data_IF_864405975217
#
_entry.id   IF_864405975217
#
_cell.length_a   1.000
_cell.length_b   1.000
_cell.length_c   1.000
_cell.angle_alpha   90.00
_cell.angle_beta   90.00
_cell.angle_gamma   90.00
#
_symmetry.space_group_name_H-M   'P 1'
#
loop_
_entity.id
_entity.type
_entity.pdbx_description
1 polymer ?
#
# COMPACT_ATOMS: atom_id res chain seq x y z
N UNK A 1 5.37 15.70 45.01
CA UNK A 1 6.06 15.21 44.92
C UNK A 1 6.99 15.20 43.31
N UNK A 2 8.22 15.53 43.43
CA UNK A 2 8.99 15.85 41.98
C UNK A 2 9.61 14.93 41.66
N UNK A 3 9.60 13.70 41.49
CA UNK A 3 10.43 12.49 41.43
C UNK A 3 9.85 12.00 40.12
N UNK A 4 8.99 12.21 39.67
CA UNK A 4 8.13 11.44 37.98
C UNK A 4 9.09 12.37 37.23
N UNK A 5 9.21 13.52 37.01
CA UNK A 5 9.57 14.25 35.82
C UNK A 5 10.82 13.65 35.63
N UNK A 6 11.96 13.68 36.67
CA UNK A 6 13.24 13.40 36.40
C UNK A 6 13.50 12.26 36.49
N UNK A 7 12.66 11.18 36.91
CA UNK A 7 12.72 10.24 35.73
C UNK A 7 12.21 9.65 34.74
N UNK A 8 11.06 10.18 34.14
CA UNK A 8 10.91 10.57 32.96
C UNK A 8 11.92 11.06 31.72
N UNK A 9 12.36 12.14 32.23
CA UNK A 9 13.41 12.55 31.54
C UNK A 9 14.75 11.71 31.54
N UNK A 10 14.96 10.92 32.44
CA UNK A 10 16.32 10.05 32.72
C UNK A 10 15.88 8.63 31.53
N UNK A 11 14.45 8.17 31.24
CA UNK A 11 14.10 7.51 30.55
C UNK A 11 13.95 7.70 28.89
N UNK A 12 13.34 9.43 28.24
CA UNK A 12 13.71 9.59 26.87
C UNK A 12 15.55 9.75 26.73
N UNK A 13 15.99 10.47 27.76
CA UNK A 13 17.61 10.33 27.48
C UNK A 13 18.20 8.92 27.38
N UNK A 14 17.92 8.22 27.93
CA UNK A 14 18.42 6.78 27.70
C UNK A 14 17.80 6.08 26.47
N UNK A 15 16.71 6.25 25.65
CA UNK A 15 15.90 6.29 24.60
C UNK A 15 16.75 6.52 23.75
N UNK A 16 17.07 8.21 23.60
CA UNK A 16 17.66 8.60 22.64
C UNK A 16 19.17 8.00 22.63
N UNK A 17 19.89 7.94 23.70
CA UNK A 17 21.16 7.24 23.53
C UNK A 17 21.57 5.94 23.24
N UNK A 18 20.23 5.23 23.11
CA UNK A 18 20.15 3.89 22.82
C UNK A 18 19.81 3.71 21.04
N UNK A 19 19.17 5.01 20.43
CA UNK A 19 18.50 5.15 19.51
C UNK A 19 20.12 5.15 18.62
N UNK A 20 20.99 6.17 19.35
CA UNK A 20 22.25 6.49 18.54
C UNK A 20 22.88 5.66 17.92
N UNK A 21 22.86 4.18 18.80
CA UNK A 21 23.84 3.01 18.29
C UNK A 21 23.54 2.95 17.15
N UNK A 22 22.76 2.91 16.78
CA UNK A 22 22.10 3.08 14.70
C UNK A 22 23.32 4.12 14.19
N UNK A 23 23.97 3.38 13.16
CA UNK A 23 24.96 4.26 12.25
C UNK A 23 23.65 4.74 11.71
N UNK A 24 23.43 6.67 11.91
CA UNK A 24 22.13 6.80 10.96
C UNK A 24 22.74 7.44 8.93
N UNK A 25 24.07 6.67 8.24
CA UNK A 25 23.94 5.85 7.18
C UNK A 25 23.44 4.56 7.23
N UNK A 26 24.18 3.65 7.77
CA UNK A 26 23.47 2.45 7.72
C UNK A 26 21.67 2.28 7.89
N UNK A 27 21.12 2.90 8.98
CA UNK A 27 19.83 3.28 8.65
C UNK A 27 19.16 3.88 7.81
N UNK A 28 19.58 4.71 6.70
CA UNK A 28 19.45 5.13 5.76
C UNK A 28 19.31 4.52 4.00
N UNK A 29 20.39 3.52 4.21
CA UNK A 29 21.45 2.66 3.73
C UNK A 29 20.05 1.81 3.42
N UNK A 30 19.26 1.22 4.51
CA UNK A 30 18.40 0.42 4.57
C UNK A 30 17.16 0.88 4.23
N UNK A 31 16.97 2.16 4.11
CA UNK A 31 15.69 2.39 4.00
C UNK A 31 15.61 2.65 2.28
N UNK A 32 16.67 3.39 1.64
CA UNK A 32 17.36 3.67 0.55
C UNK A 32 17.24 2.57 -0.31
N UNK A 33 17.65 1.51 0.48
CA UNK A 33 18.26 0.09 -0.76
C UNK A 33 16.79 -0.62 -0.61
N UNK A 34 15.45 -0.28 -0.92
CA UNK A 34 14.38 -0.79 -1.22
C UNK A 34 14.94 -1.93 -2.39
N UNK A 35 14.88 -3.22 -2.53
CA UNK A 35 15.01 -3.46 -3.72
C UNK A 35 13.93 -3.24 -4.86
N UNK A 36 14.62 -3.47 -5.52
CA UNK A 36 13.45 -3.01 -6.95
C UNK A 36 12.57 -4.08 -7.04
N UNK A 37 11.88 -4.14 -7.25
CA UNK A 37 10.22 -5.19 -7.01
C UNK A 37 10.71 -6.31 -7.99
N UNK A 38 10.44 -7.37 -7.73
CA UNK A 38 11.31 -8.90 -7.95
C UNK A 38 10.74 -8.79 -9.79
N UNK A 39 9.85 -8.22 -10.18
CA UNK A 39 9.82 -7.87 -11.88
C UNK A 39 10.87 -7.65 -12.53
N UNK A 40 12.71 -7.19 -11.44
CA UNK A 40 13.60 -6.83 -12.82
C UNK A 40 14.33 -7.86 -12.69
N UNK A 41 14.04 -9.15 -11.69
CA UNK A 41 14.88 -10.71 -11.61
C UNK A 41 14.77 -11.25 -13.14
N UNK A 42 14.75 -10.74 -14.10
CA UNK A 42 15.17 -11.79 -15.82
C UNK A 42 15.96 -10.66 -16.75
N UNK A 43 17.03 -11.16 -16.61
CA UNK A 43 18.52 -11.28 -17.26
C UNK A 43 19.23 -9.79 -17.59
N UNK A 44 19.92 -9.98 -16.38
CA UNK A 44 21.53 -9.33 -17.16
C UNK A 44 22.05 -9.50 -18.48
N UNK A 45 21.56 -8.90 -19.33
CA UNK A 45 21.99 -8.57 -20.50
C UNK A 45 21.45 -7.38 -21.07
N UNK A 46 22.80 -6.69 -21.30
CA UNK A 46 22.66 -5.42 -21.47
C UNK A 46 21.99 -4.97 -22.95
N UNK A 47 20.64 -5.39 -23.26
CA UNK A 47 20.17 -4.46 -24.26
C UNK A 47 19.29 -3.54 -24.17
N UNK A 48 19.34 -2.69 -25.18
CA UNK A 48 18.68 -1.16 -25.25
C UNK A 48 17.56 -1.08 -24.33
N UNK A 49 17.43 -0.36 -23.83
CA UNK A 49 16.15 0.14 -23.26
C UNK A 49 15.40 0.01 -24.18
N UNK A 50 14.51 -0.56 -24.16
CA UNK A 50 13.25 -0.54 -25.43
C UNK A 50 12.71 0.86 -24.55
N UNK A 51 11.55 1.59 -24.95
CA UNK A 51 11.08 2.50 -25.06
C UNK A 51 9.58 2.31 -24.67
N UNK A 52 9.65 0.84 -24.83
CA UNK A 52 8.63 -0.14 -24.04
C UNK A 52 8.14 -0.59 -23.05
N UNK A 53 9.33 -0.81 -22.41
CA UNK A 53 9.36 -0.96 -20.54
C UNK A 53 8.37 0.15 -20.10
N UNK A 54 8.75 1.20 -20.16
CA UNK A 54 8.59 2.51 -19.29
C UNK A 54 7.41 2.72 -19.49
N UNK A 55 7.10 2.64 -21.12
CA UNK A 55 5.22 2.75 -21.55
C UNK A 55 4.52 1.26 -20.29
N UNK A 56 5.07 0.43 -20.94
CA UNK A 56 4.31 -0.57 -19.75
C UNK A 56 3.96 -0.48 -18.31
N UNK A 57 5.59 0.25 -17.88
CA UNK A 57 5.30 0.32 -16.41
C UNK A 57 4.31 1.21 -15.70
N UNK A 58 3.85 2.51 -16.82
CA UNK A 58 3.08 3.58 -16.26
C UNK A 58 1.25 2.97 -16.78
N UNK A 59 1.35 2.15 -17.72
CA UNK A 59 0.18 1.27 -17.73
C UNK A 59 -0.29 0.57 -16.69
N UNK A 60 0.75 -0.35 -15.97
CA UNK A 60 0.39 -1.65 -15.08
C UNK A 60 0.27 -0.21 -14.05
N UNK A 61 1.26 0.82 -13.41
CA UNK A 61 0.61 2.14 -12.45
C UNK A 61 -0.56 2.35 -13.01
N UNK A 62 -1.42 2.71 -14.00
CA UNK A 62 -2.37 3.47 -14.13
C UNK A 62 -3.51 2.15 -13.78
N UNK A 63 -3.34 1.13 -14.46
CA UNK A 63 -4.29 0.06 -13.67
C UNK A 63 -4.31 -0.25 -12.50
N UNK A 64 -3.04 -0.17 -11.54
CA UNK A 64 -3.09 -0.41 -10.17
C UNK A 64 -3.90 0.40 -9.56
N UNK A 65 -3.60 1.72 -9.93
CA UNK A 65 -4.60 3.00 -9.96
C UNK A 65 -5.86 2.54 -9.25
N UNK A 66 -6.54 2.50 -10.87
CA UNK A 66 -7.57 2.10 -11.33
C UNK A 66 -8.48 0.62 -10.40
N UNK A 67 -7.79 -0.47 -10.00
CA UNK A 67 -7.93 -1.38 -9.35
C UNK A 67 -8.35 -0.59 -7.72
N UNK A 68 -7.06 0.31 -7.39
CA UNK A 68 -7.49 0.59 -5.30
C UNK A 68 -8.47 1.52 -5.90
N UNK A 69 -8.83 2.49 -6.45
CA UNK A 69 -9.97 3.06 -7.00
C UNK A 69 -11.61 2.48 -6.89
N UNK A 70 -11.09 1.34 -7.74
CA UNK A 70 -12.53 0.31 -8.08
C UNK A 70 -12.72 -0.40 -6.56
N UNK A 71 -11.69 -0.93 -5.88
CA UNK A 71 -11.80 -1.37 -4.37
C UNK A 71 -13.14 -0.78 -3.62
N UNK A 72 -12.21 0.30 -3.46
CA UNK A 72 -12.64 1.43 -2.70
C UNK A 72 -14.15 1.69 -2.88
N UNK A 73 -14.62 2.27 -4.39
CA UNK A 73 -16.05 2.48 -4.82
C UNK A 73 -16.84 1.18 -4.06
N UNK A 74 -16.25 -0.27 -4.57
CA UNK A 74 -17.33 -1.84 -4.24
C UNK A 74 -17.07 -1.91 -3.23
N UNK A 75 -16.14 -1.83 -2.08
CA UNK A 75 -16.41 -1.65 -0.21
C UNK A 75 -17.53 -0.81 0.26
N UNK A 76 -17.66 0.72 -0.73
CA UNK A 76 -17.94 1.58 -0.22
C UNK A 76 -19.64 1.32 -0.03
N UNK A 77 -19.55 0.95 -1.76
CA UNK A 77 -21.56 0.88 -1.98
C UNK A 77 -21.51 -0.51 -1.73
N UNK A 78 -20.75 -1.66 -0.53
CA UNK A 78 -21.20 -2.14 0.06
C UNK A 78 -21.32 -2.43 1.33
N UNK A 79 -20.47 -1.19 2.10
CA UNK A 79 -21.03 -0.73 3.17
C UNK A 79 -22.23 0.11 3.17
N UNK A 80 -22.60 0.40 2.62
CA UNK A 80 -24.18 1.34 2.30
C UNK A 80 -25.11 0.21 2.16
N UNK A 81 -24.83 -0.82 1.42
CA UNK A 81 -25.68 -2.36 1.52
C UNK A 81 -26.28 -2.03 -0.21
N UNK A 82 -25.85 -0.88 -0.84
CA UNK A 82 -26.76 -0.47 -2.42
C UNK A 82 -26.94 -1.71 -3.25
N UNK A 83 -25.29 -2.21 -3.04
CA UNK A 83 -25.15 -3.83 -3.96
C UNK A 83 -26.10 -4.81 -3.30
N UNK A 84 -26.44 -5.14 -2.02
CA UNK A 84 -27.70 -6.04 -1.67
C UNK A 84 -28.85 -5.68 -2.56
N UNK A 85 -29.35 -4.45 -1.54
CA UNK A 85 -30.77 -3.71 -2.51
C UNK A 85 -30.78 -4.34 -4.28
N UNK A 86 -29.40 -3.65 -4.80
CA UNK A 86 -29.75 -3.81 -6.35
C UNK A 86 -29.56 -5.56 -6.68
N UNK A 87 -29.29 -6.47 -6.00
CA UNK A 87 -29.16 -7.85 -6.27
C UNK A 87 -30.92 -8.61 -5.68
N UNK A 88 -31.42 -7.56 -5.08
CA UNK A 88 -32.62 -8.29 -4.44
C UNK A 88 -33.58 -7.54 -5.23
N UNK A 89 -33.50 -6.35 -5.78
CA UNK A 89 -34.31 -6.05 -6.74
C UNK A 89 -34.51 -6.43 -8.46
N UNK A 90 -33.41 -7.03 -8.83
CA UNK A 90 -33.20 -7.84 -9.94
C UNK A 90 -33.20 -9.13 -9.68
N UNK A 91 -33.53 -9.70 -8.28
CA UNK A 91 -34.33 -11.07 -8.31
C UNK A 91 -35.54 -10.82 -8.45
N UNK A 92 -36.28 -9.97 -7.81
CA UNK A 92 -37.72 -9.94 -7.73
C UNK A 92 -38.10 -9.58 -9.22
N UNK A 93 -37.23 -8.52 -9.99
CA UNK A 93 -37.68 -8.71 -11.45
C UNK A 93 -37.47 -9.61 -12.12
N UNK A 94 -36.43 -10.95 -12.43
CA UNK A 94 -36.61 -12.27 -12.99
C UNK A 94 -37.71 -12.71 -12.30
N UNK A 95 -38.00 -13.03 -11.14
CA UNK A 95 -39.04 -13.55 -10.21
C UNK A 95 -40.71 -13.23 -11.03
N UNK A 96 -40.90 -12.45 -11.40
CA UNK A 96 -41.81 -11.75 -12.07
C UNK A 96 -42.29 -11.66 -13.25
N UNK A 97 -41.09 -12.50 -14.16
CA UNK A 97 -41.23 -12.85 -15.06
C UNK A 97 -40.97 -14.39 -15.77
N UNK A 98 -40.65 -14.86 -15.04
CA UNK A 98 -40.36 -16.26 -14.74
C UNK A 98 -41.44 -17.46 -14.20
N UNK A 99 -42.75 -16.39 -13.48
CA UNK A 99 -43.71 -17.05 -12.73
C UNK A 99 -45.14 -16.28 -14.15
#
# INVERSE_FOLDING_TARGET
TPTTTTMQLAEILSDLVSLRVCDPTAALALVSARPPSPSASTSASAAPQNPSTLAEDDADLTRAKDLVRLHYEVREAHRRGELARGLEEARRGVERVAG
#
